data_IF_253546628493
#
_entry.id   IF_253546628493
#
_cell.length_a   1.000
_cell.length_b   1.000
_cell.length_c   1.000
_cell.angle_alpha   90.00
_cell.angle_beta   90.00
_cell.angle_gamma   90.00
#
_symmetry.space_group_name_H-M   'P 1'
#
loop_
_entity.id
_entity.type
_entity.pdbx_description
1 polymer ?
#
# COMPACT_ATOMS: atom_id res chain seq x y z
N UNK A 1 -9.09 -4.71 -5.73
CA UNK A 1 -9.08 -3.90 -6.95
C UNK A 1 -8.35 -3.76 -7.74
N UNK A 2 -8.02 -4.41 -9.26
CA UNK A 2 -6.99 -4.68 -10.12
C UNK A 2 -6.26 -3.29 -9.90
N UNK A 3 -7.03 -2.24 -9.83
CA UNK A 3 -6.01 -0.47 -10.19
C UNK A 3 -6.57 0.83 -9.73
N UNK A 4 -5.71 1.16 -9.26
CA UNK A 4 -5.56 2.71 -8.67
C UNK A 4 -6.93 3.75 -8.66
N UNK A 5 -7.26 3.52 -9.97
CA UNK A 5 -8.45 4.35 -10.82
C UNK A 5 -9.86 3.63 -9.91
N UNK A 6 -9.69 2.50 -9.58
CA UNK A 6 -10.47 2.19 -8.45
C UNK A 6 -10.82 2.61 -7.11
N UNK A 7 -9.76 3.26 -6.84
CA UNK A 7 -9.94 3.99 -5.28
C UNK A 7 -10.69 5.04 -5.16
N UNK A 8 -11.29 5.31 -4.43
CA UNK A 8 -12.33 5.90 -3.52
C UNK A 8 -11.35 7.23 -3.01
N UNK A 9 -11.90 8.76 -3.48
CA UNK A 9 -10.60 9.63 -3.33
C UNK A 9 -10.33 9.93 -1.48
N UNK A 10 -11.37 9.05 -0.69
CA UNK A 10 -11.23 9.16 0.58
C UNK A 10 -9.46 7.92 0.49
N UNK A 11 -9.84 6.89 0.59
CA UNK A 11 -8.67 6.04 0.17
C UNK A 11 -7.52 6.92 -0.53
N UNK A 12 -7.43 7.45 -1.61
CA UNK A 12 -6.15 8.16 -2.46
C UNK A 12 -5.36 9.31 -1.21
N UNK A 13 -6.60 9.97 -0.58
CA UNK A 13 -6.01 11.01 0.98
C UNK A 13 -5.72 10.04 1.48
N UNK A 14 -6.22 9.11 1.94
CA UNK A 14 -5.61 8.91 3.59
C UNK A 14 -4.21 8.30 3.03
N UNK A 15 -3.93 7.19 2.35
CA UNK A 15 -2.68 6.73 1.29
C UNK A 15 -1.66 7.88 1.27
N UNK A 16 -1.68 8.95 0.49
CA UNK A 16 -1.26 10.22 1.00
C UNK A 16 -0.85 11.11 2.04
N UNK A 17 -1.89 10.85 2.99
CA UNK A 17 -1.07 11.56 4.54
C UNK A 17 -0.58 10.19 4.92
N UNK A 18 -0.74 9.15 4.82
CA UNK A 18 0.19 8.37 5.22
C UNK A 18 1.54 7.94 5.20
N UNK A 19 2.02 7.90 3.44
CA UNK A 19 3.33 8.31 2.72
C UNK A 19 3.77 9.57 2.87
N UNK A 20 3.38 10.15 3.52
CA UNK A 20 4.04 12.05 3.61
C UNK A 20 3.77 12.06 2.47
N UNK A 21 2.48 12.20 1.27
CA UNK A 21 3.23 12.74 -0.20
C UNK A 21 2.07 13.58 -0.14
N UNK A 22 2.19 14.73 -1.20
CA UNK A 22 1.44 16.22 -1.05
C UNK A 22 -0.16 15.81 -2.16
N UNK A 23 -0.06 14.12 -3.02
CA UNK A 23 -0.85 13.61 -3.80
C UNK A 23 -0.57 12.53 -3.61
N UNK A 24 -1.66 11.72 -4.22
CA UNK A 24 -1.45 10.23 -4.57
C UNK A 24 -0.40 10.07 -5.16
N UNK A 25 0.19 8.72 -4.74
CA UNK A 25 1.41 8.49 -5.70
C UNK A 25 1.35 6.86 -5.74
N UNK A 26 0.88 6.04 -6.32
CA UNK A 26 0.96 5.09 -6.65
C UNK A 26 0.49 4.48 -7.90
N UNK A 27 1.62 3.69 -7.87
CA UNK A 27 1.87 2.85 -9.80
C UNK A 27 0.95 1.73 -9.51
N UNK A 28 0.04 1.25 -10.60
CA UNK A 28 -0.72 0.38 -10.83
C UNK A 28 0.31 -0.76 -10.96
N UNK A 29 -0.45 -2.39 -10.91
CA UNK A 29 0.31 -3.24 -10.95
C UNK A 29 0.94 -3.53 -12.87
N UNK A 30 1.96 -3.47 -12.34
CA UNK A 30 2.76 -3.83 -14.11
C UNK A 30 3.22 -2.63 -14.46
N UNK A 31 2.95 -1.55 -14.23
CA UNK A 31 3.10 0.11 -14.15
C UNK A 31 4.81 -0.04 -13.71
N UNK A 32 5.77 1.14 -14.60
CA UNK A 32 6.90 1.25 -14.19
C UNK A 32 6.37 2.43 -12.82
N UNK A 33 7.80 2.14 -12.13
CA UNK A 33 7.74 2.55 -10.73
C UNK A 33 9.48 2.76 -10.58
N UNK A 34 9.70 3.81 -9.21
CA UNK A 34 11.13 3.67 -8.70
C UNK A 34 11.49 2.23 -8.01
N UNK A 35 12.00 1.50 -8.37
CA UNK A 35 12.99 0.13 -7.52
C UNK A 35 13.77 0.06 -7.43
N UNK A 36 14.23 1.49 -7.65
CA UNK A 36 15.95 1.54 -6.71
C UNK A 36 15.76 2.90 -6.50
N UNK A 37 17.29 2.92 -5.46
CA UNK A 37 17.66 4.47 -5.21
C UNK A 37 18.02 5.22 -6.36
N UNK A 38 18.03 4.68 -6.95
CA UNK A 38 18.74 5.29 -8.24
C UNK A 38 17.60 5.71 -9.63
N UNK A 39 17.59 7.40 -9.11
CA UNK A 39 16.56 8.14 -9.92
C UNK A 39 16.31 8.04 -11.55
N UNK A 40 15.32 7.40 -12.01
CA UNK A 40 15.25 6.46 -13.49
C UNK A 40 14.57 7.82 -13.95
N UNK A 41 13.65 8.04 -13.82
CA UNK A 41 12.41 9.25 -13.83
C UNK A 41 12.04 10.12 -12.30
N UNK A 42 11.90 11.52 -12.38
CA UNK A 42 11.56 11.65 -11.13
C UNK A 42 9.91 11.78 -11.20
N UNK A 43 9.32 11.70 -11.89
CA UNK A 43 7.71 11.54 -12.23
C UNK A 43 7.23 10.11 -11.49
N UNK A 44 8.12 9.27 -11.97
CA UNK A 44 7.10 7.64 -11.44
C UNK A 44 7.42 7.62 -10.08
N UNK A 45 6.56 7.10 -9.43
CA UNK A 45 6.06 7.07 -7.55
C UNK A 45 7.07 5.73 -7.19
N UNK A 46 7.60 5.98 -6.00
CA UNK A 46 8.05 5.13 -5.44
C UNK A 46 7.67 3.74 -4.78
N UNK A 47 6.21 3.42 -5.12
CA UNK A 47 5.90 2.58 -4.29
C UNK A 47 4.44 2.06 -5.80
N UNK A 48 4.16 0.56 -5.66
CA UNK A 48 3.64 -0.11 -6.97
C UNK A 48 2.52 -0.91 -6.11
N UNK A 49 1.16 -0.57 -6.50
CA UNK A 49 0.56 -1.57 -5.86
C UNK A 49 0.47 -3.02 -6.36
N UNK A 50 0.08 -3.81 -5.42
CA UNK A 50 0.09 -5.37 -5.83
C UNK A 50 -1.65 -6.03 -5.90
N UNK A 51 -1.94 -5.33 -4.50
CA UNK A 51 -3.27 -5.69 -4.38
C UNK A 51 -4.24 -4.88 -3.51
N UNK A 52 -5.16 -4.31 -3.50
CA UNK A 52 -6.30 -3.73 -2.60
C UNK A 52 -7.92 -3.72 -2.47
N UNK A 53 -8.42 -3.59 -1.43
CA UNK A 53 -9.46 -4.67 -1.44
C UNK A 53 -10.31 -3.68 -0.24
N UNK A 54 -11.41 -3.74 -0.02
CA UNK A 54 -12.68 -3.61 1.01
C UNK A 54 -13.02 -4.55 1.67
N UNK A 55 -13.06 -5.09 2.97
CA UNK A 55 -13.78 -5.24 3.87
C UNK A 55 -14.75 -4.95 5.16
N UNK A 56 -15.64 -5.24 5.02
CA UNK A 56 -16.76 -4.15 6.03
C UNK A 56 -16.21 -2.83 6.16
N UNK A 57 -15.86 -2.82 7.04
CA UNK A 57 -15.53 -1.42 7.32
C UNK A 57 -14.07 -0.86 6.94
N UNK A 58 -13.15 -1.60 6.69
CA UNK A 58 -11.97 -1.62 6.71
C UNK A 58 -11.74 -1.80 4.84
N UNK A 59 -10.65 -0.88 4.66
CA UNK A 59 -10.22 -0.92 3.42
C UNK A 59 -8.36 -1.00 3.87
N UNK A 60 -7.98 -2.20 2.49
CA UNK A 60 -6.72 -2.68 2.39
C UNK A 60 -6.25 -2.31 1.77
N UNK A 61 -4.27 -1.92 1.14
CA UNK A 61 -3.75 -1.74 0.54
C UNK A 61 -2.43 -2.65 0.45
N UNK A 62 -2.24 -3.56 -0.20
CA UNK A 62 -0.66 -4.11 -0.57
C UNK A 62 -0.23 -3.41 -1.57
N UNK A 63 1.45 -2.96 -1.20
CA UNK A 63 1.96 -2.85 -2.26
C UNK A 63 3.65 -3.10 -2.04
N UNK A 64 4.32 -2.54 -3.04
CA UNK A 64 6.25 -2.49 -2.93
C UNK A 64 6.52 -1.75 -3.02
N UNK A 65 7.65 -1.12 -2.17
CA UNK A 65 8.09 0.13 -2.17
C UNK A 65 9.94 -0.20 -2.80
N UNK A 66 10.04 0.81 -3.69
CA UNK A 66 11.61 0.84 -3.70
C UNK A 66 12.17 1.67 -3.10
N UNK A 67 14.07 2.15 -3.59
CA UNK A 67 14.63 2.54 -2.78
C UNK A 67 16.13 1.73 -2.83
N UNK A 68 16.35 1.83 -1.31
CA UNK A 68 17.68 1.42 -0.65
C UNK A 68 16.99 -0.33 -0.65
N UNK A 69 16.50 -0.32 -0.09
CA UNK A 69 15.87 -1.35 0.07
C UNK A 69 14.53 -2.30 -0.76
N UNK A 70 14.37 -3.09 -1.16
CA UNK A 70 13.22 -3.52 -1.80
C UNK A 70 12.08 -3.75 -0.90
N UNK A 71 11.32 -4.23 -0.70
CA UNK A 71 9.88 -4.48 0.58
C UNK A 71 8.49 -4.19 0.54
N UNK A 72 7.85 -5.13 0.48
CA UNK A 72 6.80 -5.50 0.55
C UNK A 72 5.83 -4.62 1.95
N UNK A 73 4.80 -3.78 1.75
CA UNK A 73 4.11 -3.24 2.96
C UNK A 73 2.67 -3.61 2.88
N UNK A 74 1.80 -4.01 3.89
CA UNK A 74 0.44 -3.89 3.92
C UNK A 74 -0.17 -3.10 5.22
N UNK A 75 -1.06 -2.61 4.28
CA UNK A 75 -1.54 -1.20 5.05
C UNK A 75 -3.04 -1.50 5.34
N UNK A 76 -3.95 -0.99 6.84
CA UNK A 76 -5.25 -0.91 6.59
C UNK A 76 -5.35 0.20 6.91
N UNK A 77 -7.10 0.67 6.60
CA UNK A 77 -7.49 1.61 6.72
C UNK A 77 -9.13 1.46 7.61
N UNK A 78 -9.31 2.49 8.39
CA UNK A 78 -11.00 1.89 8.86
C UNK A 78 -12.03 3.56 8.27
N UNK A 79 -12.83 3.02 8.18
CA UNK A 79 -13.76 3.97 7.74
C UNK A 79 -14.86 4.63 8.69
N UNK A 80 -15.15 5.22 9.44
CA UNK A 80 -15.75 6.06 10.38
C UNK A 80 -17.55 6.03 9.71
N UNK A 81 -18.26 6.16 10.65
CA UNK A 81 -19.49 6.95 10.18
C UNK A 81 -19.26 7.83 8.95
N UNK A 82 -18.63 8.55 9.07
CA UNK A 82 -18.65 9.95 7.43
C UNK A 82 -17.73 9.44 6.70
N UNK A 83 -17.40 7.79 6.53
CA UNK A 83 -16.86 7.52 5.61
C UNK A 83 -15.12 8.23 5.60
N UNK A 84 -14.59 8.81 6.47
CA UNK A 84 -13.44 8.92 6.63
C UNK A 84 -12.24 7.81 6.86
N UNK A 85 -11.04 8.15 6.56
CA UNK A 85 -10.23 6.85 6.49
C UNK A 85 -9.30 7.40 7.89
N UNK A 86 -9.07 6.09 8.36
CA UNK A 86 -8.00 6.37 9.61
C UNK A 86 -7.07 5.12 9.55
N UNK A 87 -5.83 5.46 9.26
CA UNK A 87 -5.24 4.40 9.80
C UNK A 87 -4.72 3.33 10.77
N UNK A 88 -4.84 2.45 10.75
CA UNK A 88 -5.46 1.69 11.87
C UNK A 88 -3.93 0.07 12.12
N UNK A 89 -2.86 -0.15 11.07
CA UNK A 89 -2.06 -0.91 11.27
C UNK A 89 -1.40 -1.26 9.92
N UNK A 90 -0.24 -0.83 10.08
CA UNK A 90 0.60 -1.59 9.05
C UNK A 90 1.45 -2.50 9.09
N UNK A 91 2.17 -3.67 8.51
CA UNK A 91 3.50 -4.64 8.25
C UNK A 91 4.14 -4.17 6.97
N UNK A 92 5.22 -4.47 7.06
CA UNK A 92 6.21 -4.86 6.51
C UNK A 92 6.57 -6.21 5.91
N UNK A 93 7.33 -6.51 5.22
CA UNK A 93 7.56 -7.99 5.08
C UNK A 93 8.37 -8.17 3.69
N UNK A 94 8.88 -9.42 3.17
CA UNK A 94 10.02 -9.51 2.03
C UNK A 94 8.83 -10.79 1.18
N UNK A 95 7.51 -10.69 1.73
CA UNK A 95 6.60 -11.81 0.50
C UNK A 95 5.97 -10.69 -0.32
N UNK A 96 5.92 -11.04 -1.44
CA UNK A 96 4.69 -10.68 -2.30
C UNK A 96 3.22 -11.67 -2.12
N UNK A 97 2.38 -11.34 -1.92
CA UNK A 97 1.38 -11.55 -1.75
C UNK A 97 -0.15 -11.40 -3.40
N UNK A 98 0.05 -12.03 -4.33
CA UNK A 98 -0.90 -11.27 -5.45
C UNK A 98 -2.03 -11.34 -5.46
N UNK A 99 -2.95 -12.19 -4.89
CA UNK A 99 -3.99 -12.56 -4.23
C UNK A 99 -4.87 -12.33 -2.95
N UNK A 100 -5.49 -12.02 -2.75
CA UNK A 100 -6.33 -11.82 -1.28
C UNK A 100 -6.10 -13.44 -0.58
N UNK A 101 -5.92 -14.91 -1.14
CA UNK A 101 -5.62 -15.76 -0.29
C UNK A 101 -4.65 -15.67 -0.15
N UNK A 102 -3.38 -15.45 -0.97
CA UNK A 102 -1.79 -15.47 -0.90
C UNK A 102 -1.68 -14.41 0.22
N UNK A 103 -2.35 -13.36 0.45
CA UNK A 103 -2.36 -12.30 1.84
C UNK A 103 -2.69 -12.76 3.01
N UNK A 104 -4.11 -13.28 3.28
CA UNK A 104 -4.57 -14.15 3.83
C UNK A 104 -3.67 -14.65 4.51
N UNK A 105 -2.91 -15.79 4.05
CA UNK A 105 -2.28 -16.96 4.32
C UNK A 105 -0.58 -16.16 4.92
N UNK A 106 -0.82 -14.95 4.06
CA UNK A 106 0.98 -14.41 4.49
C UNK A 106 0.36 -13.86 5.83
N UNK A 107 -0.77 -13.38 6.56
CA UNK A 107 -0.84 -12.74 7.94
C UNK A 107 -1.00 -14.09 8.43
N UNK A 108 -1.83 -14.85 8.35
CA UNK A 108 -1.41 -16.15 9.17
C UNK A 108 -0.34 -16.56 9.92
N UNK A 109 0.12 -16.75 8.56
CA UNK A 109 2.32 -16.71 8.95
C UNK A 109 2.94 -16.40 9.37
N UNK A 110 2.84 -14.69 9.57
CA UNK A 110 2.83 -13.58 10.98
C UNK A 110 4.37 -13.06 9.76
N UNK A 111 4.13 -13.26 8.33
CA UNK A 111 4.86 -12.79 7.42
C UNK A 111 5.46 -11.05 7.36
N UNK A 112 4.18 -10.96 7.69
CA UNK A 112 4.37 -9.07 7.85
C UNK A 112 4.50 -8.79 9.62
N UNK A 113 5.73 -7.76 9.48
CA UNK A 113 5.89 -7.18 10.71
C UNK A 113 5.53 -6.40 11.10
N UNK A 114 4.52 -6.16 12.20
CA UNK A 114 3.88 -4.95 12.89
C UNK A 114 5.35 -3.75 12.49
N UNK A 115 5.28 -2.69 11.95
CA UNK A 115 5.83 -1.56 11.61
C UNK A 115 5.50 -0.24 12.57
N UNK A 116 5.90 0.75 13.10
CA UNK A 116 5.76 1.62 13.43
C UNK A 116 6.18 2.69 12.92
N UNK A 117 7.07 2.47 11.44
CA UNK A 117 7.92 2.95 10.88
C UNK A 117 7.29 4.01 10.58
N UNK A 118 7.38 5.32 10.15
CA UNK A 118 7.27 6.40 9.10
C UNK A 118 7.65 6.61 7.77
N UNK A 119 8.14 5.27 7.15
CA UNK A 119 8.46 5.45 5.73
C UNK A 119 7.22 4.27 4.86
N UNK A 120 5.89 4.73 5.55
CA UNK A 120 5.28 3.93 4.50
C UNK A 120 5.15 4.47 3.09
#
# INVERSE_FOLDING_TARGET
MPTTAQFPESLKSAFARLTRQNRFALANPGDAYQETDVIKRQELPSRRLIVAGKCQSFWFIHYEQGGIGHDYALVFFRADSHSRLSFVWGGRGFTRAGTVAKLRGAIAAKLFSDDRSYYW
#
